data_IF_424029395261
#
_entry.id   IF_424029395261
#
_cell.length_a   1.000
_cell.length_b   1.000
_cell.length_c   1.000
_cell.angle_alpha   90.00
_cell.angle_beta   90.00
_cell.angle_gamma   90.00
#
_symmetry.space_group_name_H-M   'P 1'
#
loop_
_entity.id
_entity.type
_entity.pdbx_description
1 polymer ?
#
# COMPACT_ATOMS: atom_id res chain seq x y z
N UNK A 1 -6.83 12.01 -2.31
CA UNK A 1 -5.63 10.73 -1.26
C UNK A 1 -6.33 9.87 -0.83
N UNK A 2 -6.73 8.84 -1.30
CA UNK A 2 -7.18 7.80 -0.53
C UNK A 2 -6.54 7.56 0.78
N UNK A 3 -7.19 7.68 2.04
CA UNK A 3 -6.40 7.51 2.84
C UNK A 3 -6.10 5.53 3.10
N UNK A 4 -5.06 5.56 2.93
CA UNK A 4 -4.26 4.95 3.57
C UNK A 4 -3.99 4.72 5.08
N UNK A 5 -5.01 3.55 5.53
CA UNK A 5 -5.20 3.56 7.45
C UNK A 5 -4.10 2.75 7.63
N UNK A 6 -3.14 2.36 6.73
CA UNK A 6 -1.53 0.99 7.20
C UNK A 6 -0.50 1.92 7.68
N UNK A 7 -0.08 2.73 6.86
CA UNK A 7 1.16 3.93 6.90
C UNK A 7 0.82 4.88 6.53
N UNK A 8 1.83 5.76 7.18
CA UNK A 8 2.10 7.30 6.21
C UNK A 8 2.76 7.59 5.50
N UNK A 9 3.10 7.84 4.37
CA UNK A 9 4.24 7.88 3.51
C UNK A 9 5.59 9.76 4.39
N UNK A 10 6.07 9.46 4.76
CA UNK A 10 6.90 10.37 5.07
C UNK A 10 8.31 10.98 4.18
N UNK A 11 7.76 12.08 3.29
CA UNK A 11 8.85 12.50 2.61
C UNK A 11 10.36 13.11 2.69
N UNK A 12 11.49 12.77 2.84
CA UNK A 12 12.46 13.10 3.12
C UNK A 12 13.03 14.25 1.70
N UNK A 13 13.63 15.48 2.42
CA UNK A 13 14.43 16.16 1.44
C UNK A 13 15.86 16.10 1.47
N UNK A 14 16.46 14.74 1.68
CA UNK A 14 17.53 13.79 2.18
C UNK A 14 17.68 12.91 0.74
N UNK A 15 18.93 13.08 -0.36
CA UNK A 15 19.04 12.33 -1.32
C UNK A 15 19.33 10.62 -1.05
N UNK A 16 19.67 10.36 -0.02
CA UNK A 16 19.44 8.66 0.13
C UNK A 16 17.92 8.11 0.52
N UNK A 17 17.43 8.62 1.25
CA UNK A 17 15.99 8.27 1.37
C UNK A 17 15.09 8.93 1.09
N UNK A 18 14.79 9.09 -0.14
CA UNK A 18 13.69 9.95 -0.43
C UNK A 18 12.15 9.59 0.15
N UNK A 19 11.98 8.54 0.91
CA UNK A 19 10.58 7.88 1.00
C UNK A 19 10.41 7.18 1.87
N UNK A 20 9.94 7.26 3.46
CA UNK A 20 9.88 6.38 4.45
C UNK A 20 8.32 6.08 4.30
N UNK A 21 8.01 4.94 5.13
CA UNK A 21 6.69 4.29 5.53
C UNK A 21 6.99 4.19 7.00
N UNK A 22 6.32 4.59 7.34
CA UNK A 22 5.68 4.08 9.07
C UNK A 22 4.68 3.61 9.46
N UNK A 23 4.43 2.58 10.30
CA UNK A 23 2.91 2.24 10.78
C UNK A 23 2.27 3.35 11.15
N UNK A 24 0.62 3.18 10.87
CA UNK A 24 0.05 4.47 11.18
C UNK A 24 -0.26 4.27 12.91
N UNK A 25 -0.54 5.39 13.77
CA UNK A 25 -1.49 4.80 15.18
C UNK A 25 -2.51 3.55 14.76
N UNK A 26 -2.88 3.72 13.71
CA UNK A 26 -4.06 2.20 13.51
C UNK A 26 -3.55 1.49 13.61
N UNK A 27 -2.70 0.96 12.58
CA UNK A 27 -1.85 -0.49 12.57
C UNK A 27 -1.44 -0.87 13.75
N UNK A 28 -0.61 0.19 14.82
CA UNK A 28 -0.02 -0.43 15.92
C UNK A 28 -1.14 -0.54 16.82
N UNK A 29 -2.43 0.12 16.93
CA UNK A 29 -3.53 -0.78 17.85
C UNK A 29 -4.03 -2.68 17.49
N UNK A 30 -3.46 -2.73 16.40
CA UNK A 30 -3.75 -4.35 15.91
C UNK A 30 -2.76 -5.25 16.10
N UNK A 31 -3.08 -6.51 16.42
CA UNK A 31 -2.20 -7.87 16.53
C UNK A 31 -1.80 -8.26 15.05
N UNK A 32 -0.67 -8.12 15.01
CA UNK A 32 -0.10 -8.84 14.07
C UNK A 32 -0.42 -9.37 12.58
N UNK A 33 -0.72 -10.30 13.34
CA UNK A 33 -2.01 -11.33 12.40
C UNK A 33 -3.04 -10.75 11.66
N UNK A 34 -4.06 -10.00 12.77
CA UNK A 34 -5.12 -9.10 12.21
C UNK A 34 -4.95 -8.29 11.02
N UNK A 35 -3.53 -7.38 11.46
CA UNK A 35 -3.02 -6.40 10.68
C UNK A 35 -2.03 -6.86 9.40
N UNK A 36 -1.74 -8.15 9.25
CA UNK A 36 -1.42 -8.34 8.49
C UNK A 36 -2.79 -9.61 7.21
N UNK A 37 -3.83 -10.11 8.10
CA UNK A 37 -4.71 -10.29 6.73
C UNK A 37 -5.50 -8.68 6.23
N UNK A 38 -5.38 -7.72 7.15
CA UNK A 38 -6.33 -6.42 6.79
C UNK A 38 -5.43 -6.21 5.68
N UNK A 39 -4.14 -5.98 5.56
CA UNK A 39 -3.51 -5.63 4.55
C UNK A 39 -3.41 -6.16 3.29
N UNK A 40 -3.51 -7.65 3.60
CA UNK A 40 -3.99 -8.97 2.53
C UNK A 40 -5.04 -8.40 1.72
N UNK A 41 -6.22 -8.21 2.62
CA UNK A 41 -8.11 -8.09 1.76
C UNK A 41 -7.51 -6.54 1.66
N UNK A 42 -6.78 -5.65 1.40
CA UNK A 42 -6.83 -4.11 1.08
C UNK A 42 -5.87 -4.55 -0.71
N UNK A 43 -4.79 -5.48 -0.15
CA UNK A 43 -4.33 -5.65 -1.68
C UNK A 43 -5.13 -6.47 -2.77
N UNK A 44 -6.21 -7.32 -2.13
CA UNK A 44 -6.79 -7.90 -2.80
C UNK A 44 -7.66 -6.96 -3.83
N UNK A 45 -8.29 -6.15 -2.94
CA UNK A 45 -9.62 -5.20 -3.29
C UNK A 45 -8.96 -4.38 -4.61
N UNK A 46 -7.18 -3.61 -3.96
CA UNK A 46 -6.57 -3.46 -4.85
C UNK A 46 -6.64 -3.70 -6.16
N UNK A 47 -6.15 -5.17 -6.51
CA UNK A 47 -6.17 -5.77 -7.53
C UNK A 47 -7.09 -5.95 -8.23
N UNK A 48 -8.42 -6.46 -7.41
CA UNK A 48 -9.61 -6.35 -7.99
C UNK A 48 -9.83 -5.28 -8.79
N UNK A 49 -9.67 -3.79 -8.30
CA UNK A 49 -9.79 -2.50 -8.78
C UNK A 49 -9.15 -2.21 -10.24
N UNK A 50 -7.57 -2.55 -10.26
CA UNK A 50 -6.81 -2.23 -11.38
C UNK A 50 -7.62 -3.40 -12.43
N UNK A 51 -7.88 -4.53 -12.35
CA UNK A 51 -8.56 -5.31 -12.98
C UNK A 51 -10.01 -4.91 -13.70
N UNK A 52 -10.37 -4.26 -12.62
CA UNK A 52 -12.11 -3.62 -13.57
C UNK A 52 -11.27 -2.58 -14.73
N UNK A 53 -10.20 -1.88 -14.70
CA UNK A 53 -9.74 -1.05 -15.83
C UNK A 53 -9.34 -1.48 -17.32
N UNK A 54 -9.89 -3.26 -17.37
CA UNK A 54 -9.40 -3.99 -18.67
C UNK A 54 -9.31 -2.81 -19.92
N UNK A 55 -8.67 -3.60 -20.91
CA UNK A 55 -8.14 -2.79 -21.71
C UNK A 55 -8.79 -1.69 -22.90
N UNK A 56 -9.74 -1.90 -22.89
CA UNK A 56 -11.03 -0.97 -23.76
C UNK A 56 -11.06 0.55 -23.12
N UNK A 57 -10.59 0.64 -21.60
CA UNK A 57 -11.10 2.08 -21.15
C UNK A 57 -9.67 2.30 -20.25
N UNK A 58 -8.16 2.04 -20.66
CA UNK A 58 -7.20 2.22 -20.11
C UNK A 58 -6.81 3.70 -20.68
N UNK A 59 -7.13 4.07 -21.77
CA UNK A 59 -6.47 4.75 -22.67
C UNK A 59 -7.11 6.25 -22.35
N UNK A 60 -8.83 5.96 -21.55
CA UNK A 60 -8.71 7.39 -21.23
C UNK A 60 -7.76 8.22 -20.06
N UNK A 61 -7.46 9.34 -20.64
CA UNK A 61 -6.39 10.44 -19.63
C UNK A 61 -6.85 10.14 -18.21
N UNK A 62 -8.35 10.39 -17.67
CA UNK A 62 -8.65 10.48 -16.29
C UNK A 62 -8.45 8.84 -15.68
N UNK A 63 -8.74 7.72 -16.50
CA UNK A 63 -8.47 6.18 -16.13
C UNK A 63 -7.09 6.09 -15.81
N UNK A 64 -6.11 6.37 -16.60
CA UNK A 64 -4.64 6.14 -16.50
C UNK A 64 -4.08 7.08 -15.16
N UNK A 65 -4.29 8.29 -15.01
CA UNK A 65 -4.14 8.39 -13.67
C UNK A 65 -4.39 7.79 -12.30
N UNK A 66 -5.91 7.39 -13.02
CA UNK A 66 -6.57 6.55 -11.50
C UNK A 66 -5.53 4.92 -11.51
N UNK A 67 -5.30 4.27 -12.29
CA UNK A 67 -4.40 3.01 -12.92
C UNK A 67 -3.11 3.63 -12.26
N UNK A 68 -2.81 4.13 -12.78
CA UNK A 68 -1.28 4.89 -11.94
C UNK A 68 -1.57 5.20 -10.62
N UNK A 69 -2.33 5.80 -9.68
CA UNK A 69 -2.35 5.64 -8.44
C UNK A 69 -2.72 4.32 -7.68
N UNK A 70 -3.49 3.47 -8.24
CA UNK A 70 -4.19 2.78 -7.53
C UNK A 70 -2.48 1.59 -7.81
N UNK A 71 -2.01 1.50 -8.58
CA UNK A 71 -0.78 0.49 -8.47
C UNK A 71 0.27 0.96 -8.20
N UNK A 72 -0.05 2.22 -7.89
CA UNK A 72 1.45 2.86 -6.53
C UNK A 72 0.71 2.75 -5.33
N UNK A 73 -0.08 2.43 -5.18
CA UNK A 73 -0.59 2.38 -3.69
C UNK A 73 -0.77 0.79 -3.12
N UNK A 74 -0.95 -0.06 -4.48
CA UNK A 74 -0.99 -1.72 -4.53
C UNK A 74 1.01 -1.87 -4.11
N UNK A 75 1.45 -1.06 -4.68
CA UNK A 75 3.43 -1.82 -4.51
C UNK A 75 3.75 -0.87 -3.14
N UNK A 76 3.05 -0.15 -2.63
CA UNK A 76 3.50 0.65 -1.29
C UNK A 76 3.20 -0.17 -0.08
N UNK A 77 1.41 -0.96 -0.27
CA UNK A 77 1.28 -1.37 0.52
C UNK A 77 1.67 -2.97 0.87
N UNK A 78 2.53 -3.65 -0.34
CA UNK A 78 3.23 -4.86 -0.36
C UNK A 78 4.18 -4.81 -0.20
N UNK A 79 4.87 -3.70 -0.33
CA UNK A 79 6.03 -3.59 0.06
C UNK A 79 6.12 -3.59 1.44
N UNK A 80 5.28 -2.40 2.08
CA UNK A 80 5.31 -2.62 3.32
C UNK A 80 4.78 -3.62 4.20
N UNK A 81 3.69 -4.51 3.81
CA UNK A 81 3.33 -5.87 4.39
C UNK A 81 4.49 -6.87 4.34
N UNK A 82 5.26 -6.95 3.36
CA UNK A 82 6.70 -7.73 3.08
C UNK A 82 7.52 -7.29 4.17
N UNK A 83 7.82 -5.87 4.77
CA UNK A 83 9.30 -5.42 5.60
C UNK A 83 8.04 -5.79 7.01
N UNK A 84 7.26 -5.33 7.41
CA UNK A 84 6.10 -5.81 8.68
C UNK A 84 6.14 -7.49 9.05
N UNK A 85 5.85 -8.30 7.99
CA UNK A 85 6.20 -9.59 8.26
C UNK A 85 7.36 -9.77 8.24
N UNK A 86 8.31 -9.31 8.04
CA UNK A 86 9.90 -9.68 8.47
C UNK A 86 10.54 -9.09 9.53
N UNK A 87 9.77 -8.28 10.10
CA UNK A 87 10.08 -7.55 11.35
C UNK A 87 9.24 -8.39 12.06
N UNK A 88 8.19 -9.04 11.95
CA UNK A 88 7.43 -9.82 13.44
C UNK A 88 7.97 -10.83 13.05
N UNK A 89 8.16 -11.76 12.32
CA UNK A 89 9.04 -12.90 11.58
C UNK A 89 10.61 -13.23 12.44
N UNK A 90 11.12 -11.51 12.59
CA UNK A 90 12.52 -11.30 13.28
C UNK A 90 12.21 -11.64 14.83
N UNK A 91 11.07 -11.62 15.62
CA UNK A 91 10.51 -11.29 16.82
C UNK A 91 10.38 -12.94 17.66
N UNK A 92 9.83 -13.86 16.36
CA UNK A 92 9.52 -14.87 17.49
C UNK A 92 10.40 -16.08 16.56
#
# INVERSE_FOLDING_TARGET
MNHNKFFTIEIHESEDQPLTLTPSEYLETLHPHKAIAEMQEYIEMLEDALNQYDREHIWIPVNIGKVGSLAFELELVRTFLAFFKQAYGTMH
#
